data_IF_413136453124
#
_entry.id   IF_413136453124
#
_cell.length_a   1.000
_cell.length_b   1.000
_cell.length_c   1.000
_cell.angle_alpha   90.00
_cell.angle_beta   90.00
_cell.angle_gamma   90.00
#
_symmetry.space_group_name_H-M   'P 1'
#
loop_
_entity.id
_entity.type
_entity.pdbx_description
1 polymer ?
#
# COMPACT_ATOMS: atom_id res chain seq x y z
N UNK A 1 -29.15 -7.36 15.39
CA UNK A 1 -28.03 -6.13 14.80
C UNK A 1 -28.73 -4.37 15.59
N UNK A 2 -27.33 -4.26 16.61
CA UNK A 2 -27.91 -2.73 16.76
C UNK A 2 -27.46 -1.92 16.09
N UNK A 3 -28.46 -1.17 16.34
CA UNK A 3 -28.76 0.16 15.09
C UNK A 3 -28.03 1.03 15.94
N UNK A 4 -26.87 1.62 15.48
CA UNK A 4 -26.18 3.06 15.85
C UNK A 4 -26.39 4.23 15.37
N UNK A 5 -27.06 4.47 16.34
CA UNK A 5 -27.71 5.65 16.85
C UNK A 5 -26.36 7.33 16.29
N UNK A 6 -26.48 8.16 15.72
CA UNK A 6 -26.21 9.70 15.53
C UNK A 6 -24.94 10.28 16.40
N UNK A 7 -25.41 9.87 17.63
CA UNK A 7 -24.85 10.03 18.97
C UNK A 7 -23.65 9.32 19.12
N UNK A 8 -23.62 7.50 18.57
CA UNK A 8 -22.50 6.94 18.71
C UNK A 8 -21.16 7.73 18.15
N UNK A 9 -21.51 8.41 16.92
CA UNK A 9 -20.50 8.65 16.23
C UNK A 9 -19.86 9.69 17.15
N UNK A 10 -18.33 9.91 17.40
CA UNK A 10 -17.61 11.36 17.46
C UNK A 10 -17.46 12.47 16.56
N UNK A 11 -17.97 13.87 16.88
CA UNK A 11 -18.08 14.44 16.06
C UNK A 11 -16.41 14.50 15.84
N UNK A 12 -16.52 15.13 14.47
CA UNK A 12 -15.62 15.52 13.70
C UNK A 12 -14.37 16.31 14.41
N UNK A 13 -15.30 17.60 15.17
CA UNK A 13 -14.78 18.72 15.73
C UNK A 13 -14.06 18.27 16.87
N UNK A 14 -14.38 17.00 18.03
CA UNK A 14 -13.85 16.67 19.15
C UNK A 14 -12.69 15.48 18.64
N UNK A 15 -12.60 15.03 17.32
CA UNK A 15 -11.41 14.20 17.03
C UNK A 15 -10.40 15.19 16.51
N UNK A 16 -10.76 16.52 16.09
CA UNK A 16 -9.77 17.16 15.50
C UNK A 16 -9.23 17.96 16.56
N UNK A 17 -10.08 18.52 17.44
CA UNK A 17 -9.21 19.04 19.21
C UNK A 17 -8.63 17.92 19.23
N UNK A 18 -8.95 16.28 19.70
CA UNK A 18 -7.59 15.44 20.56
C UNK A 18 -6.57 15.83 19.72
N UNK A 19 -6.83 15.37 18.25
CA UNK A 19 -5.27 15.66 17.84
C UNK A 19 -4.42 16.63 18.23
N UNK A 20 -4.86 17.85 17.88
CA UNK A 20 -4.34 18.98 18.24
C UNK A 20 -3.67 19.16 19.63
N UNK A 21 -4.70 18.65 21.00
CA UNK A 21 -4.43 18.70 22.33
C UNK A 21 -3.11 17.47 22.53
N UNK A 22 -3.07 16.38 22.18
CA UNK A 22 -1.86 15.40 21.98
C UNK A 22 -0.77 16.22 21.54
N UNK A 23 -0.90 16.64 20.00
CA UNK A 23 0.04 17.58 19.53
C UNK A 23 0.98 18.82 20.60
N UNK A 24 0.07 19.43 20.71
CA UNK A 24 0.49 20.43 22.07
C UNK A 24 0.95 19.87 23.30
N UNK A 25 0.83 19.13 23.34
CA UNK A 25 1.27 18.07 24.65
C UNK A 25 2.47 17.65 24.41
N UNK A 26 2.97 16.80 23.37
CA UNK A 26 3.87 16.45 22.66
C UNK A 26 4.96 17.84 22.96
N UNK A 27 4.93 18.62 22.51
CA UNK A 27 5.58 20.06 22.14
C UNK A 27 5.53 20.59 23.80
N UNK A 28 5.26 20.28 24.35
CA UNK A 28 5.25 21.32 26.52
C UNK A 28 6.36 19.99 26.92
N UNK A 29 6.36 18.53 27.01
CA UNK A 29 6.96 17.96 27.17
C UNK A 29 8.25 17.64 26.74
N UNK A 30 8.23 17.99 25.59
CA UNK A 30 9.83 18.30 24.73
C UNK A 30 10.35 19.50 25.53
N UNK A 31 10.10 20.27 25.43
CA UNK A 31 10.58 22.01 25.78
C UNK A 31 11.68 21.70 26.91
N UNK A 32 11.17 20.93 28.26
CA UNK A 32 11.93 20.92 29.29
C UNK A 32 13.09 19.70 29.21
N UNK A 33 13.01 18.95 28.31
CA UNK A 33 14.36 18.13 28.41
C UNK A 33 15.26 18.51 27.13
N UNK A 34 14.97 19.36 26.19
CA UNK A 34 15.76 19.58 25.37
C UNK A 34 17.26 20.32 25.35
N UNK A 35 18.29 20.58 26.61
CA UNK A 35 19.42 21.63 27.20
C UNK A 35 20.22 20.15 27.09
N UNK A 36 20.32 19.23 26.35
CA UNK A 36 21.32 17.94 26.38
C UNK A 36 21.47 17.02 25.13
N UNK A 37 20.43 17.08 24.19
CA UNK A 37 20.48 16.22 23.56
C UNK A 37 21.00 16.65 21.74
N UNK A 38 21.99 16.09 20.90
CA UNK A 38 22.23 16.86 19.64
C UNK A 38 21.36 17.18 18.52
N UNK A 39 21.41 17.91 18.34
CA UNK A 39 19.97 18.19 17.44
C UNK A 39 20.41 17.35 16.07
N UNK A 40 19.88 15.99 16.08
CA UNK A 40 20.15 15.44 15.13
C UNK A 40 19.56 15.85 13.73
N UNK A 41 20.08 16.92 13.15
CA UNK A 41 19.77 16.84 11.82
C UNK A 41 18.69 16.11 10.74
N UNK A 42 17.36 15.45 11.40
CA UNK A 42 16.42 14.67 10.49
C UNK A 42 16.59 15.65 9.29
N UNK A 43 17.27 15.84 8.51
CA UNK A 43 16.90 15.89 7.25
C UNK A 43 15.34 15.44 6.76
N UNK A 44 14.23 16.49 7.10
CA UNK A 44 13.15 16.13 6.18
C UNK A 44 12.85 15.82 5.39
N UNK A 45 13.15 14.62 5.07
CA UNK A 45 12.80 13.89 3.71
C UNK A 45 11.73 14.12 2.78
N UNK A 46 11.57 14.94 1.77
CA UNK A 46 10.47 15.14 1.15
C UNK A 46 9.62 14.09 1.30
N UNK A 47 8.46 13.88 1.86
CA UNK A 47 7.70 13.05 2.10
C UNK A 47 6.77 12.46 0.32
N UNK A 48 7.04 13.23 -0.31
CA UNK A 48 6.57 13.07 -1.75
C UNK A 48 7.46 12.39 -2.52
N UNK A 49 8.56 12.73 -2.68
CA UNK A 49 9.66 12.10 -3.27
C UNK A 49 9.78 10.50 -3.12
N UNK A 50 10.18 9.76 -4.75
CA UNK A 50 10.00 8.50 -4.30
C UNK A 50 11.17 8.19 -3.79
N UNK A 51 10.94 6.82 -3.33
CA UNK A 51 12.06 6.06 -2.62
C UNK A 51 13.19 5.60 -3.30
N UNK A 52 14.55 5.70 -2.85
CA UNK A 52 15.54 5.12 -4.14
C UNK A 52 15.40 3.94 -4.99
N UNK A 53 15.45 2.96 -5.87
CA UNK A 53 14.96 2.15 -6.95
C UNK A 53 15.32 0.71 -5.98
N UNK A 54 17.05 1.16 -5.64
CA UNK A 54 17.31 0.09 -4.68
C UNK A 54 16.64 -0.39 -3.55
N UNK A 55 16.29 0.79 -2.82
CA UNK A 55 15.02 0.17 -1.73
C UNK A 55 13.99 -0.17 -1.85
N UNK A 56 13.58 0.28 -3.64
CA UNK A 56 11.86 -0.21 -4.24
C UNK A 56 12.39 -1.97 -4.38
N UNK A 57 13.41 -2.17 -4.98
CA UNK A 57 13.53 -3.87 -4.98
C UNK A 57 14.09 -4.39 -4.14
N UNK A 58 15.39 -3.98 -3.44
CA UNK A 58 16.09 -5.11 -2.58
C UNK A 58 14.92 -5.62 -1.59
N UNK A 59 13.99 -4.70 -1.03
CA UNK A 59 13.43 -4.75 0.29
C UNK A 59 11.88 -5.66 -0.21
N UNK A 60 11.67 -6.41 0.53
CA UNK A 60 10.64 -7.73 0.30
C UNK A 60 10.19 -7.96 2.00
N UNK A 61 8.84 -8.75 1.77
CA UNK A 61 8.36 -9.47 3.00
C UNK A 61 7.96 -10.51 2.49
N UNK A 62 8.74 -11.66 1.52
CA UNK A 62 8.12 -13.04 1.49
C UNK A 62 9.08 -14.30 1.78
N UNK A 63 8.21 -14.83 2.60
CA UNK A 63 9.22 -15.24 3.55
C UNK A 63 9.59 -16.84 3.23
N UNK A 64 8.53 -17.35 1.83
CA UNK A 64 9.12 -18.11 0.78
C UNK A 64 10.79 -18.44 0.49
N UNK A 65 11.23 -17.07 0.51
CA UNK A 65 12.37 -17.30 0.01
C UNK A 65 13.56 -16.85 1.09
N UNK A 66 13.02 -16.67 2.24
CA UNK A 66 13.83 -16.40 3.67
C UNK A 66 13.22 -15.48 4.52
N UNK A 67 14.20 -15.35 5.73
CA UNK A 67 13.27 -14.63 7.05
C UNK A 67 13.94 -13.40 6.87
N UNK A 68 15.08 -13.21 6.09
CA UNK A 68 15.89 -11.68 6.07
C UNK A 68 14.64 -11.08 4.68
N UNK A 69 14.64 -9.67 5.02
CA UNK A 69 13.93 -8.39 4.14
C UNK A 69 14.30 -9.06 2.62
N UNK A 70 16.16 -8.71 2.46
CA UNK A 70 16.82 -8.93 1.76
C UNK A 70 16.79 -9.96 0.77
N UNK A 71 16.07 -11.27 1.70
CA UNK A 71 16.53 -12.60 1.19
C UNK A 71 16.00 -12.93 -0.25
N UNK A 72 14.14 -12.56 -0.57
CA UNK A 72 13.69 -12.44 -2.23
C UNK A 72 14.50 -12.04 -3.24
N UNK A 73 15.01 -10.56 -2.89
CA UNK A 73 15.97 -10.50 -4.13
C UNK A 73 16.68 -11.28 -4.10
N UNK A 74 18.04 -11.96 -3.56
CA UNK A 74 18.91 -12.50 -3.65
C UNK A 74 18.86 -13.86 -4.17
N UNK A 75 17.40 -14.57 -3.66
CA UNK A 75 17.03 -16.17 -3.77
C UNK A 75 16.26 -16.36 -4.97
N UNK A 76 15.61 -14.74 -5.20
CA UNK A 76 14.60 -15.47 -6.74
C UNK A 76 14.29 -15.29 -7.87
N UNK A 77 16.35 -14.88 -8.24
CA UNK A 77 16.96 -15.24 -9.25
C UNK A 77 16.66 -16.03 -10.26
N UNK A 78 16.45 -17.01 -10.04
CA UNK A 78 16.10 -18.43 -10.41
C UNK A 78 14.74 -18.62 -10.32
N UNK A 79 14.04 -18.03 -10.39
CA UNK A 79 12.15 -18.30 -10.11
C UNK A 79 11.93 -18.62 -11.75
N UNK A 80 11.03 -19.28 -11.56
CA UNK A 80 10.81 -19.48 -13.23
C UNK A 80 9.53 -18.80 -13.30
N UNK A 81 8.96 -17.63 -13.66
CA UNK A 81 7.82 -16.40 -13.80
C UNK A 81 6.99 -17.09 -15.26
N UNK A 82 7.42 -17.86 -16.06
CA UNK A 82 6.56 -18.73 -17.63
C UNK A 82 7.02 -20.13 -17.69
N UNK A 83 5.95 -20.42 -17.86
CA UNK A 83 4.74 -20.06 -18.75
C UNK A 83 3.38 -19.54 -16.90
N UNK A 84 2.59 -18.42 -17.51
CA UNK A 84 1.86 -18.20 -16.39
C UNK A 84 0.85 -17.50 -16.62
N UNK A 85 -1.04 -17.77 -16.22
CA UNK A 85 -1.87 -17.62 -16.72
C UNK A 85 -2.61 -16.70 -15.44
N UNK A 86 -3.69 -15.85 -15.67
CA UNK A 86 -4.01 -15.73 -14.73
C UNK A 86 -5.84 -15.79 -15.01
N UNK A 87 -6.36 -16.40 -14.06
CA UNK A 87 -7.32 -16.95 -14.23
C UNK A 87 -9.03 -16.17 -13.33
N UNK A 88 -9.91 -15.52 -14.05
CA UNK A 88 -10.86 -14.62 -13.32
C UNK A 88 -12.12 -15.43 -13.65
N UNK A 89 -12.68 -15.90 -12.20
CA UNK A 89 -13.57 -16.45 -12.22
C UNK A 89 -14.37 -16.23 -10.82
N UNK A 90 -15.74 -16.83 -10.66
CA UNK A 90 -16.91 -16.87 -9.29
C UNK A 90 -17.95 -15.78 -9.87
N UNK A 91 -18.27 -14.81 -9.23
CA UNK A 91 -19.40 -13.94 -9.45
C UNK A 91 -19.13 -13.23 -10.87
N UNK A 92 -18.90 -14.22 -12.33
CA UNK A 92 -18.68 -13.14 -13.34
C UNK A 92 -19.70 -13.93 -14.55
N UNK A 93 -19.56 -13.76 -15.55
CA UNK A 93 -20.52 -13.91 -16.57
C UNK A 93 -20.21 -14.64 -16.98
N UNK A 94 -18.72 -14.84 -17.50
CA UNK A 94 -18.34 -15.91 -18.47
C UNK A 94 -16.67 -15.94 -17.84
N UNK A 95 -16.45 -16.85 -17.13
CA UNK A 95 -14.61 -16.96 -16.24
C UNK A 95 -13.85 -17.00 -17.77
N UNK A 96 -12.63 -16.48 -17.17
CA UNK A 96 -11.61 -15.84 -18.54
C UNK A 96 -10.45 -16.61 -18.02
N UNK A 97 -9.77 -16.77 -18.56
CA UNK A 97 -8.01 -17.25 -18.41
C UNK A 97 -7.20 -16.18 -18.95
N UNK A 98 -6.38 -15.72 -19.18
CA UNK A 98 -5.40 -15.23 -19.62
C UNK A 98 -4.17 -14.98 -19.11
N UNK A 99 -3.65 -15.66 -20.18
CA UNK A 99 -1.72 -15.73 -20.54
C UNK A 99 -1.37 -14.24 -19.87
N UNK A 100 0.27 -14.03 -19.12
CA UNK A 100 0.53 -12.93 -18.79
C UNK A 100 0.79 -11.90 -19.61
N UNK A 101 1.01 -12.59 -20.98
CA UNK A 101 1.84 -11.71 -22.24
C UNK A 101 0.58 -11.15 -22.68
N UNK A 102 -0.86 -11.31 -22.37
CA UNK A 102 -2.37 -10.24 -22.95
C UNK A 102 -2.09 -9.49 -21.45
N UNK A 103 -2.30 -9.90 -20.45
CA UNK A 103 -2.18 -8.45 -18.78
C UNK A 103 -0.95 -7.97 -19.04
N UNK A 104 0.12 -8.20 -19.97
CA UNK A 104 1.08 -7.05 -19.98
C UNK A 104 1.22 -5.74 -21.04
N UNK A 105 0.06 -6.43 -22.07
CA UNK A 105 -0.27 -5.68 -22.89
C UNK A 105 -1.54 -4.65 -23.20
N UNK A 106 -2.03 -4.72 -21.91
CA UNK A 106 -2.81 -3.59 -21.61
C UNK A 106 -1.99 -2.66 -21.24
N UNK A 107 -2.32 -1.16 -21.80
CA UNK A 107 -1.80 0.04 -21.34
C UNK A 107 -1.66 0.56 -19.87
N UNK A 108 -0.55 0.28 -19.79
CA UNK A 108 0.13 0.89 -18.98
C UNK A 108 -0.21 2.44 -18.81
N UNK A 109 -0.14 3.11 -16.76
CA UNK A 109 0.55 4.32 -16.53
C UNK A 109 0.77 4.19 -15.29
N UNK A 110 2.14 5.54 -15.21
CA UNK A 110 2.68 5.71 -13.74
C UNK A 110 1.67 6.78 -13.06
N UNK A 111 1.52 5.72 -11.70
CA UNK A 111 1.31 6.59 -10.41
C UNK A 111 1.98 6.35 -9.40
N UNK A 112 2.56 7.67 -8.89
CA UNK A 112 3.56 7.85 -8.08
C UNK A 112 2.54 7.45 -6.19
N UNK A 113 2.64 6.90 -5.48
CA UNK A 113 1.39 6.19 -4.48
C UNK A 113 2.21 6.32 -3.45
N UNK A 114 2.11 6.39 -2.26
CA UNK A 114 2.26 6.35 -0.80
C UNK A 114 1.62 5.03 -0.26
N UNK A 115 2.99 4.13 0.04
CA UNK A 115 2.77 2.59 0.66
C UNK A 115 2.83 2.68 2.09
N UNK A 116 1.64 1.98 2.67
CA UNK A 116 2.16 1.45 4.29
C UNK A 116 1.80 0.40 4.11
N UNK A 117 1.98 -0.77 4.82
CA UNK A 117 1.73 -2.01 5.07
C UNK A 117 1.55 -2.01 6.78
N UNK A 118 0.76 -3.42 6.81
CA UNK A 118 0.38 -3.46 8.67
C UNK A 118 1.91 -3.98 9.13
N UNK A 119 3.08 -4.08 8.61
CA UNK A 119 4.18 -4.33 9.42
C UNK A 119 4.82 -3.23 9.65
N UNK A 120 4.15 -1.76 9.30
CA UNK A 120 4.63 -0.56 9.27
C UNK A 120 5.45 0.10 8.62
N UNK A 121 5.83 -0.44 7.26
CA UNK A 121 7.06 -0.26 6.19
C UNK A 121 6.17 0.58 5.43
N UNK A 122 6.92 1.85 4.96
CA UNK A 122 6.19 3.02 4.37
C UNK A 122 7.47 3.92 3.48
N UNK A 123 6.96 3.29 1.90
CA UNK A 123 7.43 3.87 0.43
C UNK A 123 6.58 4.67 -0.24
N UNK A 124 7.13 5.80 -0.96
CA UNK A 124 6.93 6.15 -2.12
C UNK A 124 7.16 5.51 -3.22
N UNK A 125 6.42 4.79 -4.09
CA UNK A 125 7.03 3.81 -5.04
C UNK A 125 6.27 4.77 -6.37
N UNK A 126 6.93 4.77 -7.79
CA UNK A 126 6.50 4.79 -8.92
C UNK A 126 5.86 3.30 -9.38
N UNK A 127 4.42 3.12 -9.21
CA UNK A 127 3.97 2.27 -9.77
C UNK A 127 3.58 2.11 -10.96
N UNK A 128 4.04 1.26 -12.32
CA UNK A 128 3.63 1.03 -13.62
C UNK A 128 2.48 0.26 -13.35
N UNK A 129 1.45 0.48 -14.01
CA UNK A 129 0.21 -0.51 -14.23
C UNK A 129 -0.76 0.12 -14.76
N UNK A 130 -1.82 -0.56 -14.42
CA UNK A 130 -3.36 -0.46 -15.06
C UNK A 130 -4.56 0.21 -14.08
N UNK A 131 -5.40 -0.27 -14.78
CA UNK A 131 -6.85 -0.10 -13.39
C UNK A 131 -7.01 -1.37 -13.47
N UNK A 132 -7.30 -2.24 -12.00
CA UNK A 132 -7.89 -3.25 -12.11
C UNK A 132 -9.76 -3.32 -12.81
N UNK A 133 -10.16 -2.42 -12.90
CA UNK A 133 -11.60 -1.98 -13.76
C UNK A 133 -11.34 -2.90 -15.09
N UNK A 134 -10.23 -2.07 -15.78
CA UNK A 134 -10.12 -2.31 -17.17
C UNK A 134 -9.74 -4.09 -17.41
N UNK A 135 -9.33 -4.69 -16.43
CA UNK A 135 -9.27 -6.13 -16.79
C UNK A 135 -10.33 -6.94 -15.93
N UNK A 136 -11.37 -6.14 -15.47
CA UNK A 136 -12.94 -6.47 -14.82
C UNK A 136 -13.90 -6.44 -16.08
N UNK A 137 -13.93 -5.58 -16.41
CA UNK A 137 -14.64 -5.25 -17.60
C UNK A 137 -14.29 -6.05 -18.97
N UNK A 138 -13.25 -7.19 -18.89
CA UNK A 138 -13.21 -7.96 -19.64
C UNK A 138 -14.32 -9.11 -19.95
N UNK A 139 -14.69 -9.33 -18.41
CA UNK A 139 -15.62 -11.04 -17.71
C UNK A 139 -16.87 -10.42 -17.39
N UNK A 140 -16.94 -8.80 -17.27
CA UNK A 140 -18.77 -8.49 -17.22
C UNK A 140 -19.07 -9.31 -15.80
N UNK A 141 -18.91 -8.54 -14.79
CA UNK A 141 -18.72 -8.76 -13.44
C UNK A 141 -20.89 -8.73 -13.71
N UNK A 142 -21.40 -10.26 -12.68
CA UNK A 142 -22.14 -10.03 -12.49
C UNK A 142 -23.12 -8.88 -11.25
N UNK A 143 -23.90 -8.22 -11.52
CA UNK A 143 -24.64 -7.05 -10.11
C UNK A 143 -24.76 -8.25 -9.48
N UNK A 144 -24.41 -7.39 -7.87
CA UNK A 144 -24.82 -7.88 -6.55
C UNK A 144 -26.23 -7.88 -6.41
N UNK A 145 -26.97 -7.04 -7.27
CA UNK A 145 -28.58 -6.57 -7.11
C UNK A 145 -29.29 -7.99 -7.09
N UNK A 146 -28.82 -9.44 -8.03
CA UNK A 146 -29.19 -10.58 -8.02
C UNK A 146 -28.71 -11.39 -6.84
N UNK A 147 -28.28 -11.15 -5.92
CA UNK A 147 -27.69 -12.01 -4.88
C UNK A 147 -28.64 -12.23 -3.46
#
# INVERSE_FOLDING_TARGET
MKKFKYSDITPEKIYNDRRSFIKSMGYGLGALTLSSVPLINAKASNLNEPNSYEDITTYNNFYEFGTSKSDPHRRAKNFTTRPWSIKIEGEVEKSLELPIEEVLAIKSEERILKLRCVEGWSMVIPWLGFSLSELLNKVQILSLIHI
#
